data_IF_132315923739
#
_entry.id   IF_132315923739
#
_cell.length_a   1.000
_cell.length_b   1.000
_cell.length_c   1.000
_cell.angle_alpha   90.00
_cell.angle_beta   90.00
_cell.angle_gamma   90.00
#
_symmetry.space_group_name_H-M   'P 1'
#
loop_
_entity.id
_entity.type
_entity.pdbx_description
1 polymer ?
#
# COMPACT_ATOMS: atom_id res chain seq x y z
N UNK A 1 -8.00 -9.16 2.54
CA UNK A 1 -8.01 -7.44 3.22
C UNK A 1 -6.68 -8.08 3.68
N UNK A 2 -5.28 -7.53 3.01
CA UNK A 2 -3.88 -8.25 4.10
C UNK A 2 -2.79 -6.81 3.75
N UNK A 3 -2.62 -6.03 2.24
CA UNK A 3 -1.29 -5.13 1.94
C UNK A 3 -1.84 -4.04 2.61
N UNK A 4 -3.01 -3.58 2.26
CA UNK A 4 -4.02 -2.32 2.97
C UNK A 4 -3.51 -2.03 4.13
N UNK A 5 -4.14 -2.78 5.17
CA UNK A 5 -3.53 -2.70 6.84
C UNK A 5 -2.61 -2.93 7.02
N UNK A 6 -1.70 -3.42 6.47
CA UNK A 6 -0.10 -3.88 6.55
C UNK A 6 0.72 -2.15 6.11
N UNK A 7 0.28 -1.43 5.09
CA UNK A 7 0.55 -0.05 5.04
C UNK A 7 -0.13 0.88 6.12
N UNK A 8 -1.56 0.89 5.99
CA UNK A 8 -1.76 1.80 7.53
C UNK A 8 -0.98 1.71 8.68
N UNK A 9 -0.70 0.65 8.98
CA UNK A 9 0.10 0.60 10.41
C UNK A 9 1.29 1.54 10.65
N UNK A 10 1.67 1.69 9.67
CA UNK A 10 2.98 2.18 9.26
C UNK A 10 2.81 4.21 8.99
N UNK A 11 1.83 4.96 9.88
CA UNK A 11 2.11 6.40 8.84
C UNK A 11 3.76 6.73 8.48
N UNK A 12 4.15 6.82 7.40
CA UNK A 12 5.34 6.68 7.22
C UNK A 12 6.04 6.24 5.61
N UNK A 13 4.79 5.36 5.25
CA UNK A 13 5.33 4.74 4.36
C UNK A 13 5.75 3.27 4.02
N UNK A 14 5.95 2.23 3.66
CA UNK A 14 6.52 1.27 3.58
C UNK A 14 7.28 0.86 2.16
N UNK A 15 8.38 0.48 2.07
CA UNK A 15 9.43 0.19 0.61
C UNK A 15 8.69 -1.08 0.27
N UNK A 16 8.67 -1.29 -0.78
CA UNK A 16 8.01 -2.22 -1.84
C UNK A 16 9.00 -3.77 -1.34
N UNK A 17 10.50 -3.66 -0.68
CA UNK A 17 11.04 -4.57 -0.65
C UNK A 17 10.54 -4.99 1.10
N UNK A 18 10.17 -4.14 1.66
CA UNK A 18 9.83 -4.49 2.95
C UNK A 18 8.50 -5.03 3.00
N UNK A 19 7.00 -4.72 2.20
CA UNK A 19 6.24 -5.27 1.90
C UNK A 19 6.43 -6.21 1.38
N UNK A 20 6.86 -6.94 0.28
CA UNK A 20 7.05 -8.05 -0.31
C UNK A 20 7.94 -8.86 1.20
N UNK A 21 8.80 -8.65 1.63
CA UNK A 21 9.26 -9.39 2.41
C UNK A 21 8.40 -9.85 4.13
N UNK A 22 7.35 -8.98 4.33
CA UNK A 22 6.71 -9.08 5.45
C UNK A 22 5.12 -9.95 5.06
N UNK A 23 4.73 -9.71 3.71
CA UNK A 23 3.64 -10.88 3.28
C UNK A 23 4.15 -12.16 2.74
N UNK A 24 5.25 -12.09 2.81
CA UNK A 24 5.94 -13.66 1.96
C UNK A 24 5.63 -13.73 0.84
N UNK A 25 5.42 -12.27 -0.09
CA UNK A 25 4.83 -12.45 -1.73
C UNK A 25 6.19 -12.37 -2.95
N UNK A 26 5.95 -12.26 -3.54
CA UNK A 26 7.02 -12.30 -4.55
C UNK A 26 7.23 -10.61 -4.69
N UNK A 27 8.37 -10.06 -5.18
CA UNK A 27 8.23 -8.65 -5.56
C UNK A 27 7.59 -8.41 -6.34
N UNK A 28 7.21 -9.31 -7.50
CA UNK A 28 6.88 -8.94 -8.38
C UNK A 28 5.50 -8.74 -8.86
N UNK A 29 4.59 -9.80 -7.57
CA UNK A 29 3.49 -10.10 -7.54
C UNK A 29 2.76 -8.77 -6.70
N UNK A 30 3.82 -8.22 -5.64
CA UNK A 30 3.34 -7.31 -4.86
C UNK A 30 3.48 -5.91 -5.69
N UNK A 31 4.35 -5.59 -6.63
CA UNK A 31 4.45 -4.58 -7.60
C UNK A 31 3.23 -4.99 -8.36
N UNK A 32 2.98 -5.74 -8.67
CA UNK A 32 1.37 -5.86 -9.33
C UNK A 32 0.09 -5.45 -8.59
N UNK A 33 0.41 -5.63 -7.48
CA UNK A 33 -0.92 -5.23 -6.30
C UNK A 33 -1.52 -3.68 -6.11
N UNK A 34 0.04 -3.31 -6.39
CA UNK A 34 0.50 -1.76 -5.16
C UNK A 34 0.02 -1.07 -6.80
N UNK A 35 0.21 -1.04 -7.95
CA UNK A 35 0.09 -0.62 -9.40
C UNK A 35 -1.31 -0.62 -9.27
N UNK A 36 -1.60 -1.62 -9.13
CA UNK A 36 -3.52 -1.59 -8.78
C UNK A 36 -4.40 -1.41 -8.03
N UNK A 37 -3.74 -1.24 -7.42
CA UNK A 37 -4.23 0.18 -6.43
C UNK A 37 -3.80 1.55 -6.10
N UNK A 38 -2.55 1.88 -6.59
CA UNK A 38 -2.17 3.11 -6.89
C UNK A 38 -3.17 3.82 -8.14
N UNK A 39 -3.49 2.94 -9.34
CA UNK A 39 -4.44 3.21 -10.45
C UNK A 39 -6.06 3.45 -9.66
N UNK A 40 -6.32 2.59 -8.19
CA UNK A 40 -7.84 2.81 -8.08
C UNK A 40 -7.29 4.35 -6.45
N UNK A 41 -6.43 4.65 -6.86
CA UNK A 41 -6.31 5.70 -5.42
C UNK A 41 -6.00 5.63 -4.11
N UNK A 42 -6.13 4.17 -4.27
CA UNK A 42 -5.84 3.17 -2.57
C UNK A 42 -4.58 3.50 -1.96
N UNK A 43 -3.45 3.58 -2.44
CA UNK A 43 -2.04 3.74 -2.48
C UNK A 43 -1.58 5.13 -2.90
N UNK A 44 -0.79 5.86 -2.22
CA UNK A 44 0.45 6.78 -3.19
C UNK A 44 1.82 6.72 -2.57
N UNK A 45 2.21 6.58 -3.78
CA UNK A 45 3.50 6.29 -3.96
C UNK A 45 4.70 7.68 -3.97
N UNK A 46 5.22 7.83 -2.91
CA UNK A 46 6.30 9.20 -2.52
C UNK A 46 7.73 7.90 -2.53
N UNK A 47 8.54 8.96 -3.18
CA UNK A 47 10.22 8.57 -3.44
C UNK A 47 10.49 7.14 -2.57
N UNK A 48 9.88 6.38 -3.36
CA UNK A 48 10.36 4.49 -3.08
C UNK A 48 9.44 3.96 -1.90
N UNK A 49 8.34 4.62 -0.88
CA UNK A 49 7.54 4.63 -0.37
C UNK A 49 6.03 4.21 -0.78
N UNK A 50 5.53 3.76 -0.13
CA UNK A 50 4.16 2.92 -1.00
C UNK A 50 3.66 3.28 0.91
N UNK A 51 2.72 4.68 0.76
CA UNK A 51 1.90 5.43 1.84
C UNK A 51 0.51 5.16 1.53
N UNK A 52 -0.54 4.90 2.12
CA UNK A 52 -1.72 4.97 2.24
C UNK A 52 -2.50 5.87 1.52
N UNK A 53 -3.28 6.45 0.49
CA UNK A 53 -3.59 7.35 0.49
C UNK A 53 -4.86 7.75 1.13
N UNK A 54 -5.06 9.31 1.55
CA UNK A 54 -6.20 9.61 2.70
C UNK A 54 -7.57 9.43 2.47
N UNK A 55 -7.67 9.42 0.84
CA UNK A 55 -8.55 8.67 0.00
C UNK A 55 -9.58 7.55 1.02
N UNK A 56 -8.40 6.61 1.05
CA UNK A 56 -9.05 5.54 1.54
C UNK A 56 -9.13 5.13 3.18
N UNK A 57 -8.11 6.51 4.22
CA UNK A 57 -8.79 6.99 5.58
C UNK A 57 -9.93 7.68 5.89
N UNK A 58 -10.81 7.91 4.46
CA UNK A 58 -11.68 8.72 4.65
C UNK A 58 -13.05 7.61 4.31
N UNK A 59 -13.34 6.69 5.75
CA UNK A 59 -14.14 5.69 5.57
C UNK A 59 -15.77 6.82 5.01
N UNK A 60 -16.43 5.71 4.36
CA UNK A 60 -17.77 6.74 4.59
C UNK A 60 -18.54 7.18 5.76
N UNK A 61 -18.18 8.11 5.74
CA UNK A 61 -18.72 9.18 6.84
C UNK A 61 -19.30 10.39 6.62
N UNK A 62 -21.01 9.83 5.91
CA UNK A 62 -21.76 10.41 5.29
C UNK A 62 -23.37 9.90 5.18
#
# INVERSE_FOLDING_TARGET
MAILNLIAQRPGGWSLTKIASSLGLAKSSVLTILTSLEAAGMVSRTDNYYDLDVGVLTPAGG
#
